data_IF_145898894259
#
_entry.id   IF_145898894259
#
_cell.length_a   1.000
_cell.length_b   1.000
_cell.length_c   1.000
_cell.angle_alpha   90.00
_cell.angle_beta   90.00
_cell.angle_gamma   90.00
#
_symmetry.space_group_name_H-M   'P 1'
#
loop_
_entity.id
_entity.type
_entity.pdbx_description
1 polymer ?
#
# COMPACT_ATOMS: atom_id res chain seq x y z
N UNK A 1 -25.94 -26.50 9.91
CA UNK A 1 -25.04 -25.08 9.77
C UNK A 1 -25.78 -23.72 9.52
N UNK A 2 -25.82 -22.91 10.46
CA UNK A 2 -25.91 -21.57 10.41
C UNK A 2 -25.06 -20.77 9.71
N UNK A 3 -25.37 -19.71 8.87
CA UNK A 3 -24.47 -18.63 8.39
C UNK A 3 -23.60 -18.01 9.16
N UNK A 4 -24.00 -17.96 10.29
CA UNK A 4 -23.07 -17.65 11.76
C UNK A 4 -21.98 -18.44 11.95
N UNK A 5 -22.32 -19.94 11.63
CA UNK A 5 -21.76 -21.08 11.95
C UNK A 5 -20.53 -21.23 11.10
N UNK A 6 -20.32 -20.84 9.39
CA UNK A 6 -19.89 -21.10 8.61
C UNK A 6 -19.30 -19.65 8.66
N UNK A 7 -19.62 -18.38 8.75
CA UNK A 7 -18.52 -17.12 9.64
C UNK A 7 -17.60 -17.27 10.51
N UNK A 8 -17.97 -17.83 11.69
CA UNK A 8 -16.89 -18.38 12.50
C UNK A 8 -15.93 -19.43 12.28
N UNK A 9 -16.32 -20.40 11.29
CA UNK A 9 -15.06 -21.17 10.59
C UNK A 9 -14.37 -20.75 9.76
N UNK A 10 -14.49 -19.92 9.18
CA UNK A 10 -13.94 -19.01 8.27
C UNK A 10 -12.94 -17.86 8.93
N UNK A 11 -13.11 -17.70 10.40
CA UNK A 11 -12.73 -16.45 11.15
C UNK A 11 -11.38 -17.14 11.68
N UNK A 12 -11.53 -18.63 12.19
CA UNK A 12 -11.10 -19.40 12.65
C UNK A 12 -9.90 -19.66 11.91
N UNK A 13 -9.97 -19.76 10.99
CA UNK A 13 -9.20 -20.20 9.48
C UNK A 13 -8.06 -19.13 9.07
N UNK A 14 -8.70 -18.18 8.96
CA UNK A 14 -8.08 -16.70 9.20
C UNK A 14 -7.07 -16.26 10.40
N UNK A 15 -7.43 -16.58 11.26
CA UNK A 15 -6.92 -16.73 12.72
C UNK A 15 -5.41 -17.50 12.28
N UNK A 16 -5.37 -18.47 11.80
CA UNK A 16 -4.43 -19.55 11.74
C UNK A 16 -3.63 -18.83 10.58
N UNK A 17 -3.76 -18.36 9.51
CA UNK A 17 -3.36 -17.62 8.64
C UNK A 17 -2.58 -16.57 8.95
N UNK A 18 -3.13 -16.06 9.66
CA UNK A 18 -2.68 -14.72 10.18
C UNK A 18 -1.79 -14.85 11.44
N UNK A 19 -1.35 -16.04 12.16
CA UNK A 19 -0.48 -16.65 13.22
C UNK A 19 0.69 -16.52 11.97
N UNK A 20 0.12 -18.06 11.26
CA UNK A 20 1.72 -18.38 10.60
C UNK A 20 2.24 -16.86 9.51
N UNK A 21 1.72 -15.84 8.64
CA UNK A 21 1.89 -14.39 8.96
C UNK A 21 2.82 -14.25 9.82
N UNK A 22 2.07 -13.71 10.45
CA UNK A 22 2.63 -13.39 11.43
C UNK A 22 3.91 -13.86 11.67
N UNK A 23 4.15 -15.25 12.03
CA UNK A 23 5.78 -15.96 12.46
C UNK A 23 6.86 -15.51 11.55
N UNK A 24 6.37 -15.46 10.16
CA UNK A 24 7.15 -15.42 8.75
C UNK A 24 7.54 -13.39 9.34
N UNK A 25 6.92 -12.32 9.39
CA UNK A 25 7.52 -11.09 9.73
C UNK A 25 7.54 -10.77 11.19
N UNK A 26 7.57 -11.40 12.27
CA UNK A 26 7.71 -10.76 13.52
C UNK A 26 6.86 -9.74 13.64
N UNK A 27 5.73 -9.52 13.56
CA UNK A 27 5.02 -8.86 13.72
C UNK A 27 3.21 -9.07 13.55
N UNK A 28 2.33 -8.59 14.30
CA UNK A 28 0.71 -8.80 13.77
C UNK A 28 0.52 -9.00 12.34
N UNK A 29 -0.14 -9.83 12.02
CA UNK A 29 -0.05 -10.05 10.15
C UNK A 29 -1.28 -9.11 9.69
N UNK A 30 -1.32 -7.68 10.36
CA UNK A 30 -2.43 -6.43 9.70
C UNK A 30 -1.83 -5.94 8.37
N UNK A 31 -2.73 -5.42 7.48
CA UNK A 31 -2.53 -4.95 6.43
C UNK A 31 -1.36 -3.95 6.03
N UNK A 32 -0.96 -3.08 6.61
CA UNK A 32 0.19 -1.96 7.38
C UNK A 32 1.46 -2.80 7.17
N UNK A 33 1.43 -3.95 8.35
CA UNK A 33 2.80 -4.35 8.99
C UNK A 33 3.36 -5.27 7.81
N UNK A 34 2.16 -6.06 7.34
CA UNK A 34 2.40 -6.73 5.95
C UNK A 34 3.14 -6.13 4.78
N UNK A 35 2.03 -4.87 4.09
CA UNK A 35 2.89 -4.07 3.50
C UNK A 35 4.36 -3.44 3.54
N UNK A 36 4.73 -2.55 4.83
CA UNK A 36 6.09 -2.23 5.43
C UNK A 36 7.12 -3.61 5.81
N UNK A 37 6.58 -4.76 5.94
CA UNK A 37 7.69 -5.93 5.52
C UNK A 37 8.04 -6.48 3.99
N UNK A 38 6.89 -6.06 3.41
CA UNK A 38 7.24 -6.15 1.90
C UNK A 38 7.83 -5.00 1.16
N UNK A 39 7.81 -4.00 1.88
CA UNK A 39 8.21 -2.79 1.22
C UNK A 39 9.65 -3.11 1.27
N UNK A 40 10.11 -3.26 2.46
CA UNK A 40 11.72 -3.65 3.24
C UNK A 40 12.28 -4.92 1.90
N UNK A 41 11.62 -6.05 1.98
CA UNK A 41 11.90 -6.88 1.66
C UNK A 41 12.41 -6.86 -0.33
N UNK A 42 11.68 -6.02 -0.81
CA UNK A 42 11.34 -5.40 -2.12
C UNK A 42 12.42 -3.65 -2.37
N UNK A 43 12.87 -3.61 -1.78
CA UNK A 43 13.34 -2.35 -1.82
C UNK A 43 14.26 -2.07 -0.90
N UNK A 44 15.15 -2.72 0.07
CA UNK A 44 15.99 -2.76 1.06
C UNK A 44 15.72 -1.03 1.67
N UNK A 45 14.07 -0.73 1.78
CA UNK A 45 13.65 0.01 3.35
C UNK A 45 14.43 -0.25 4.47
N UNK A 46 14.94 0.57 5.42
CA UNK A 46 15.23 0.52 6.71
C UNK A 46 13.64 1.25 7.69
N UNK A 47 13.42 -0.30 8.28
CA UNK A 47 12.00 -0.07 8.69
C UNK A 47 12.48 0.91 9.84
N UNK A 48 11.71 1.85 10.37
CA UNK A 48 11.42 2.82 11.63
C UNK A 48 10.12 2.49 12.60
N UNK A 49 10.30 2.97 14.14
CA UNK A 49 9.52 2.72 14.91
C UNK A 49 8.84 4.49 14.87
N UNK A 50 9.20 5.13 14.28
CA UNK A 50 9.14 7.01 14.49
C UNK A 50 7.55 6.66 13.72
N UNK A 51 6.81 7.82 14.67
CA UNK A 51 5.27 7.90 14.14
C UNK A 51 5.22 8.69 12.89
N UNK A 52 4.41 8.38 11.39
CA UNK A 52 4.57 8.99 10.47
C UNK A 52 5.52 8.61 9.46
N UNK A 53 6.20 8.31 9.73
CA UNK A 53 7.31 7.40 8.69
C UNK A 53 7.39 6.13 9.25
N UNK A 54 7.51 4.95 8.25
CA UNK A 54 7.36 3.74 8.41
C UNK A 54 9.20 3.55 8.06
N UNK A 55 10.04 3.83 7.48
CA UNK A 55 11.39 3.46 6.98
C UNK A 55 12.17 4.82 6.30
N UNK A 56 13.16 4.49 6.14
CA UNK A 56 13.90 5.22 4.76
C UNK A 56 14.20 4.17 4.01
N UNK A 57 14.74 4.70 2.43
CA UNK A 57 15.47 4.13 1.23
C UNK A 57 17.29 4.50 1.84
N UNK A 58 18.05 3.57 1.25
CA UNK A 58 19.47 3.40 1.61
C UNK A 58 20.09 5.20 1.09
N UNK A 59 19.08 5.94 0.60
CA UNK A 59 19.36 7.57 0.34
C UNK A 59 19.09 8.28 0.94
N UNK A 60 18.09 8.08 2.46
CA UNK A 60 17.92 8.57 3.76
C UNK A 60 16.78 9.49 3.30
N UNK A 61 15.99 9.51 2.29
CA UNK A 61 14.57 9.50 1.67
C UNK A 61 13.75 9.02 2.74
N UNK A 62 12.59 9.55 3.54
CA UNK A 62 12.10 9.44 4.35
C UNK A 62 10.67 8.39 3.34
N UNK A 63 9.86 7.40 4.09
CA UNK A 63 8.99 6.62 3.19
C UNK A 63 8.01 6.27 4.03
N UNK A 64 6.62 6.62 3.67
CA UNK A 64 5.16 5.81 4.64
C UNK A 64 4.18 4.94 3.18
N UNK A 65 4.66 4.20 3.80
CA UNK A 65 4.31 2.59 3.23
C UNK A 65 2.71 2.35 3.20
N UNK A 66 1.88 2.13 2.43
CA UNK A 66 0.52 2.18 2.34
C UNK A 66 0.02 0.58 1.45
N UNK A 67 -0.96 -0.19 2.13
CA UNK A 67 -1.32 -1.34 1.55
C UNK A 67 -2.76 -1.31 1.16
N UNK A 68 -3.12 -0.48 -0.19
CA UNK A 68 -4.49 -0.82 -0.30
C UNK A 68 -5.27 -1.99 -1.51
N UNK A 69 -5.58 -3.06 -0.29
CA UNK A 69 -5.96 -4.00 -1.31
C UNK A 69 -7.31 -3.69 -2.42
N UNK A 70 -7.40 -2.24 -2.69
CA UNK A 70 -8.47 -1.85 -3.83
C UNK A 70 -7.99 -0.51 -4.14
N UNK A 71 -7.41 0.13 -5.53
CA UNK A 71 -7.79 1.14 -5.36
C UNK A 71 -8.50 2.39 -6.16
N UNK A 72 -8.51 3.20 -5.25
CA UNK A 72 -10.00 3.80 -5.56
C UNK A 72 -9.58 5.54 -5.59
N UNK A 73 -8.67 5.67 -5.96
CA UNK A 73 -8.64 7.17 -5.95
C UNK A 73 -7.55 8.47 -4.89
N UNK A 74 -7.94 7.10 -3.54
CA UNK A 74 -7.66 8.09 -2.28
C UNK A 74 -6.59 7.61 -1.95
N UNK A 75 -5.89 8.75 -1.38
CA UNK A 75 -4.42 8.08 -0.16
C UNK A 75 -4.68 9.07 1.19
N UNK A 76 -3.89 8.26 1.98
CA UNK A 76 -4.23 8.71 3.56
C UNK A 76 -2.72 9.67 3.55
N UNK A 77 -2.56 10.55 3.56
CA UNK A 77 -1.80 11.95 3.94
C UNK A 77 -1.77 12.20 5.61
N UNK A 78 -0.24 12.88 5.42
CA UNK A 78 0.01 13.65 6.86
C UNK A 78 0.02 15.15 6.53
N UNK A 79 -0.13 16.08 6.99
CA UNK A 79 0.28 17.56 6.89
C UNK A 79 2.20 17.81 7.19
N UNK A 80 2.64 17.19 7.85
CA UNK A 80 4.03 16.55 7.73
C UNK A 80 4.41 15.03 8.26
N UNK A 81 4.24 14.88 6.36
CA UNK A 81 4.59 13.37 5.96
C UNK A 81 5.91 13.34 5.59
N UNK A 82 5.89 11.97 5.66
CA UNK A 82 7.62 11.87 4.72
C UNK A 82 7.91 12.24 3.71
N UNK A 83 8.86 12.26 3.12
CA UNK A 83 9.23 12.29 1.50
C UNK A 83 8.50 12.03 0.54
N UNK A 84 8.49 10.79 0.78
CA UNK A 84 7.64 9.33 -0.13
C UNK A 84 6.38 8.63 0.45
N UNK A 85 5.46 8.67 -0.37
CA UNK A 85 4.24 7.50 -0.38
C UNK A 85 5.03 6.57 -1.23
N UNK A 86 4.90 5.25 -0.50
CA UNK A 86 5.03 3.82 -1.62
C UNK A 86 3.74 3.10 -0.98
N UNK A 87 2.95 2.60 -2.29
CA UNK A 87 1.15 2.62 -2.04
C UNK A 87 1.69 1.49 -2.56
N UNK A 88 1.56 0.11 -2.11
CA UNK A 88 0.47 -1.18 -2.38
C UNK A 88 -0.38 -1.34 -2.97
N UNK A 89 -0.75 -1.32 -3.98
CA UNK A 89 -2.61 -1.33 -4.51
C UNK A 89 -2.76 -2.82 -5.27
N UNK A 90 -4.41 -3.18 -4.71
CA UNK A 90 -4.87 -4.18 -5.31
C UNK A 90 -5.88 -4.17 -6.26
N UNK A 91 -6.77 -4.34 -7.51
CA UNK A 91 -7.11 -3.88 -8.60
C UNK A 91 -7.85 -2.32 -8.69
N UNK A 92 -8.21 -1.73 -9.84
CA UNK A 92 -8.48 -0.42 -9.66
C UNK A 92 -10.08 -0.77 -9.78
N UNK A 93 -10.90 0.29 -8.95
CA UNK A 93 -12.53 0.40 -8.82
C UNK A 93 -12.75 1.39 -8.67
N UNK A 94 -13.76 2.07 -9.24
CA UNK A 94 -14.76 3.25 -8.69
C UNK A 94 -14.56 2.45 -7.16
N UNK A 95 -14.89 3.91 -6.50
CA UNK A 95 -15.44 4.14 -4.98
C UNK A 95 -17.05 3.91 -5.06
N UNK A 96 -17.23 2.47 -5.10
CA UNK A 96 -19.04 2.11 -5.33
C UNK A 96 -19.05 1.66 -4.12
N UNK A 97 -20.36 0.96 -3.95
CA UNK A 97 -20.88 0.65 -2.84
C UNK A 97 -20.06 -1.02 -2.50
N UNK A 98 -19.83 -1.01 -1.17
CA UNK A 98 -19.06 -2.05 -0.84
C UNK A 98 -19.61 -3.84 -0.86
N UNK A 99 -21.07 -3.85 -1.26
CA UNK A 99 -21.95 -4.81 -1.39
C UNK A 99 -21.47 -5.69 -2.95
N UNK A 100 -21.19 -6.79 -2.44
CA UNK A 100 -21.02 -7.89 -3.46
C UNK A 100 -19.49 -7.52 -3.72
N UNK A 101 -18.28 -7.06 -3.20
CA UNK A 101 -17.34 -6.71 -3.45
C UNK A 101 -16.28 -7.30 -2.68
N UNK A 102 -14.82 -7.92 -3.01
CA UNK A 102 -14.17 -8.02 -2.40
C UNK A 102 -13.09 -7.25 -2.16
N UNK A 103 -11.95 -7.33 -1.46
CA UNK A 103 -10.92 -6.29 -1.08
C UNK A 103 -9.89 -7.56 -1.02
N UNK A 104 -9.56 -8.39 -2.09
CA UNK A 104 -8.48 -9.06 -2.07
C UNK A 104 -7.16 -8.80 -1.55
N UNK A 105 -5.86 -9.15 -0.77
CA UNK A 105 -4.91 -8.95 -0.20
C UNK A 105 -3.50 -9.34 -1.46
N UNK A 106 -3.55 -8.45 -2.66
CA UNK A 106 -2.43 -9.21 -3.40
C UNK A 106 -1.97 -7.66 -4.14
N UNK A 107 -1.34 -7.65 -4.79
CA UNK A 107 -0.70 -6.31 -5.01
C UNK A 107 -0.54 -6.31 -6.56
N UNK A 108 -1.20 -5.78 -7.43
CA UNK A 108 -1.85 -5.92 -9.04
C UNK A 108 -0.54 -4.58 -9.23
N UNK A 109 -0.63 -3.37 -8.55
CA UNK A 109 0.12 -2.30 -8.91
C UNK A 109 1.05 -1.89 -7.24
N UNK A 110 1.78 -0.98 -8.11
CA UNK A 110 2.72 -0.29 -6.94
C UNK A 110 2.90 1.49 -7.22
N UNK A 111 2.90 2.44 -6.48
CA UNK A 111 3.37 3.69 -6.65
C UNK A 111 3.62 4.30 -5.91
N UNK A 112 5.23 5.00 -6.44
CA UNK A 112 5.80 5.95 -5.43
C UNK A 112 5.35 7.38 -5.95
N UNK A 113 5.33 8.14 -4.75
CA UNK A 113 4.59 9.31 -5.23
C UNK A 113 5.06 10.55 -4.22
N UNK A 114 5.71 11.38 -4.57
CA UNK A 114 6.69 12.56 -4.26
C UNK A 114 5.26 13.21 -3.16
N UNK A 115 5.79 13.14 -1.73
CA UNK A 115 4.83 13.67 -1.06
C UNK A 115 4.47 15.23 -1.23
N UNK A 116 5.86 16.18 -1.69
CA UNK A 116 5.01 17.55 -1.82
C UNK A 116 4.80 17.73 -3.13
N UNK A 117 5.05 16.90 -3.85
CA UNK A 117 4.28 17.20 -5.30
C UNK A 117 2.41 16.98 -4.99
N UNK A 118 2.32 16.11 -4.11
CA UNK A 118 0.94 15.92 -3.90
C UNK A 118 0.38 16.78 -3.28
N UNK A 119 0.70 17.02 -1.91
CA UNK A 119 0.47 18.74 -1.05
C UNK A 119 0.01 19.34 -1.47
N UNK A 120 1.25 20.10 -2.79
CA UNK A 120 1.01 21.24 -3.64
C UNK A 120 -0.60 20.86 -4.90
N UNK A 121 -0.30 20.07 -5.06
CA UNK A 121 -1.76 19.94 -5.98
C UNK A 121 -2.86 19.38 -5.35
N UNK A 122 -3.14 19.12 -4.13
CA UNK A 122 -3.96 19.44 -3.21
C UNK A 122 -4.66 20.73 -2.76
N UNK A 123 -3.36 21.58 -2.19
CA UNK A 123 -3.64 22.72 -1.90
C UNK A 123 -4.22 23.86 -2.97
N UNK A 124 -3.57 23.15 -4.61
CA UNK A 124 -3.73 24.31 -5.32
C UNK A 124 -5.26 24.44 -5.67
N UNK A 125 -5.81 22.98 -5.41
CA UNK A 125 -7.49 22.77 -5.89
C UNK A 125 -8.15 23.18 -4.78
N UNK A 126 -7.92 23.75 -3.03
CA UNK A 126 -8.62 23.74 -2.16
C UNK A 126 -8.93 22.24 -1.47
N UNK A 127 -8.09 21.01 -1.74
CA UNK A 127 -8.69 20.01 -1.02
C UNK A 127 -8.09 19.61 0.57
N UNK A 128 -8.61 18.96 0.93
CA UNK A 128 -8.25 18.56 2.39
C UNK A 128 -7.15 17.93 2.21
N UNK A 129 -6.10 17.60 2.85
CA UNK A 129 -5.17 16.48 3.33
C UNK A 129 -5.40 16.25 4.56
N UNK A 130 -5.06 14.93 4.47
CA UNK A 130 -5.21 13.95 5.36
C UNK A 130 -5.89 12.64 5.36
N UNK A 131 -6.83 11.69 5.76
CA UNK A 131 -7.09 10.69 5.34
C UNK A 131 -8.28 10.49 4.34
N UNK A 132 -8.07 9.64 3.65
CA UNK A 132 -8.59 9.90 2.05
C UNK A 132 -8.79 10.72 1.33
N UNK A 133 -8.01 11.64 1.38
CA UNK A 133 -7.40 12.82 0.28
C UNK A 133 -7.59 12.21 -1.47
N UNK A 134 -8.18 13.16 -1.68
CA UNK A 134 -8.32 13.00 -3.63
C UNK A 134 -7.72 13.06 -4.41
N UNK A 135 -6.75 12.35 -4.76
CA UNK A 135 -5.25 12.16 -6.04
C UNK A 135 -5.91 12.15 -6.93
N UNK A 136 -5.69 12.63 -8.40
CA UNK A 136 -6.07 13.22 -9.17
C UNK A 136 -5.10 11.73 -9.85
N UNK A 137 -5.97 11.49 -10.87
CA UNK A 137 -5.78 10.28 -11.69
C UNK A 137 -4.76 9.96 -12.30
N UNK A 138 -4.25 11.09 -12.97
CA UNK A 138 -2.79 11.77 -13.37
C UNK A 138 -1.96 11.70 -12.69
N UNK A 139 -1.74 12.05 -11.46
CA UNK A 139 -0.66 11.88 -10.36
C UNK A 139 -1.07 10.18 -10.12
N UNK A 140 -1.82 9.32 -10.03
CA UNK A 140 -1.54 8.05 -9.76
C UNK A 140 -1.14 7.20 -11.10
N UNK A 141 -1.51 7.69 -12.21
CA UNK A 141 -0.45 7.51 -13.50
C UNK A 141 1.06 7.46 -13.44
N UNK A 142 1.29 8.75 -13.59
CA UNK A 142 2.65 8.89 -12.97
C UNK A 142 3.02 8.39 -11.77
N UNK A 143 2.74 8.13 -10.87
CA UNK A 143 3.50 7.52 -9.98
C UNK A 143 3.88 6.18 -10.00
N UNK A 144 3.35 5.16 -11.11
CA UNK A 144 2.97 4.21 -11.24
C UNK A 144 4.40 3.53 -11.58
N UNK A 145 4.98 2.85 -10.71
CA UNK A 145 6.28 1.81 -10.59
C UNK A 145 6.24 0.69 -11.02
N UNK A 146 5.35 -0.08 -10.92
CA UNK A 146 4.88 -1.26 -11.44
C UNK A 146 3.09 -1.59 -11.43
N UNK A 147 2.87 -2.34 -12.32
CA UNK A 147 3.98 -3.44 -13.41
C UNK A 147 4.69 -2.25 -14.74
N UNK A 148 3.80 -1.03 -14.75
CA UNK A 148 4.41 -0.29 -15.81
C UNK A 148 6.22 -0.02 -15.47
N UNK A 149 7.07 0.00 -16.58
CA UNK A 149 8.24 0.56 -16.10
C UNK A 149 8.27 2.78 -16.34
N UNK A 150 8.97 3.09 -15.11
CA UNK A 150 8.98 3.92 -14.81
C UNK A 150 10.45 4.64 -14.71
N UNK A 151 10.21 5.84 -15.69
CA UNK A 151 11.72 6.28 -16.47
C UNK A 151 12.50 7.02 -15.60
N UNK A 152 12.37 7.44 -13.71
CA UNK A 152 12.82 7.41 -13.02
C UNK A 152 13.59 6.79 -11.70
N UNK A 153 12.74 5.71 -11.82
CA UNK A 153 12.38 5.09 -10.81
C UNK A 153 12.51 3.11 -11.20
N UNK A 154 14.07 2.94 -11.86
CA UNK A 154 14.29 1.36 -12.10
C UNK A 154 13.78 -0.01 -11.14
N UNK A 155 13.04 -0.43 -11.55
CA UNK A 155 13.15 -2.18 -10.61
C UNK A 155 13.50 -3.52 -11.27
N UNK A 156 14.42 -3.95 -10.57
CA UNK A 156 15.29 -4.91 -11.28
C UNK A 156 14.02 -6.29 -11.60
N UNK A 157 14.79 -6.60 -12.47
CA UNK A 157 13.56 -8.26 -12.79
C UNK A 157 13.73 -9.45 -11.35
N UNK A 158 14.94 -9.23 -10.70
CA UNK A 158 14.35 -9.58 -9.06
C UNK A 158 13.41 -9.12 -8.83
N UNK A 159 13.26 -7.82 -8.13
CA UNK A 159 12.42 -6.73 -7.82
C UNK A 159 10.81 -7.36 -8.27
N UNK A 160 10.60 -7.16 -9.68
CA UNK A 160 9.73 -7.83 -10.11
C UNK A 160 8.86 -9.22 -10.17
N UNK A 161 9.98 -10.11 -10.16
CA UNK A 161 10.02 -11.41 -9.75
C UNK A 161 8.67 -11.71 -8.51
N UNK A 162 9.87 -10.60 -7.31
CA UNK A 162 8.84 -10.77 -6.08
C UNK A 162 8.01 -10.16 -6.14
N UNK A 163 7.35 -8.94 -6.92
CA UNK A 163 6.43 -8.39 -6.90
C UNK A 163 4.82 -9.18 -7.44
N UNK A 164 5.64 -9.94 -8.65
CA UNK A 164 4.76 -11.04 -9.47
C UNK A 164 4.02 -12.06 -8.98
N UNK A 165 5.01 -13.01 -7.22
CA UNK A 165 4.29 -13.34 -6.36
C UNK A 165 2.97 -12.99 -5.77
N UNK A 166 3.05 -11.57 -5.20
CA UNK A 166 1.86 -11.11 -4.87
C UNK A 166 0.46 -10.59 -5.15
N UNK A 167 0.97 -10.99 -6.99
CA UNK A 167 -0.57 -10.57 -7.60
C UNK A 167 -1.43 -11.55 -8.01
N UNK A 168 -2.87 -10.64 -8.61
CA UNK A 168 -3.96 -11.84 -9.05
C UNK A 168 -3.54 -12.64 -9.82
#
# INVERSE_FOLDING_TARGET
MTAVDRVAELIQERNRIDAELSSCIGRPALTGHLGEWIAAQVFGIELETSKGVNGRFRGGRTVDVKWYPKREGLLDLKEEGPDLYLVLAGPKSAAASSRGTTRPLVIDAMYLFDAAAIVADLRARGRRIGTASSVRTELWEAAEIYPRRHPLFFLSDEQREMLASFGS
#
